data_IF_794344170380
#
_entry.id   IF_794344170380
#
_cell.length_a   1.000
_cell.length_b   1.000
_cell.length_c   1.000
_cell.angle_alpha   90.00
_cell.angle_beta   90.00
_cell.angle_gamma   90.00
#
_symmetry.space_group_name_H-M   'P 1'
#
loop_
_entity.id
_entity.type
_entity.pdbx_description
1 polymer ?
#
# COMPACT_ATOMS: atom_id res chain seq x y z
N UNK A 1 12.61 -0.78 3.98
CA UNK A 1 12.30 -2.32 4.36
C UNK A 1 12.54 -1.97 6.04
N UNK A 2 13.25 -1.58 6.76
CA UNK A 2 13.40 -2.05 8.38
C UNK A 2 12.66 -0.96 8.73
N UNK A 3 12.32 -0.30 8.09
CA UNK A 3 11.00 0.32 8.80
C UNK A 3 9.54 -0.01 8.91
N UNK A 4 9.21 -0.97 8.08
CA UNK A 4 8.06 -1.94 7.34
C UNK A 4 8.25 -2.77 8.63
N UNK A 5 8.99 -3.66 8.84
CA UNK A 5 9.68 -4.72 9.74
C UNK A 5 9.24 -4.61 11.27
N UNK A 6 9.36 -3.27 11.33
CA UNK A 6 9.45 -2.58 12.68
C UNK A 6 7.69 -1.65 12.97
N UNK A 7 6.61 -1.86 12.00
CA UNK A 7 5.67 -1.51 12.21
C UNK A 7 4.77 -2.22 13.04
N UNK A 8 4.00 -1.75 14.10
CA UNK A 8 3.48 -2.72 15.16
C UNK A 8 2.31 -2.01 14.94
N UNK A 9 1.55 -1.15 13.99
CA UNK A 9 0.30 -0.74 13.78
C UNK A 9 -0.06 -0.59 12.59
N UNK A 10 -1.21 -0.18 12.12
CA UNK A 10 -1.70 -0.28 10.19
C UNK A 10 -0.92 1.12 10.19
N UNK A 11 -1.22 2.52 11.19
CA UNK A 11 -1.04 3.65 10.42
C UNK A 11 0.88 3.69 10.59
N UNK A 12 1.76 2.76 11.28
CA UNK A 12 3.10 2.79 11.18
C UNK A 12 3.17 2.15 9.73
N UNK A 13 2.66 1.27 9.67
CA UNK A 13 2.69 0.34 8.50
C UNK A 13 2.35 0.89 7.43
N UNK A 14 1.53 1.95 7.17
CA UNK A 14 0.82 2.57 6.26
C UNK A 14 1.77 3.95 5.77
N UNK A 15 2.33 3.94 6.99
CA UNK A 15 3.66 5.68 6.26
C UNK A 15 4.61 4.78 5.94
N UNK A 16 5.03 3.97 7.04
CA UNK A 16 6.49 3.33 6.09
C UNK A 16 5.98 2.93 4.40
N UNK A 17 4.97 2.13 4.30
CA UNK A 17 4.82 2.07 2.76
C UNK A 17 4.21 2.98 1.86
N UNK A 18 3.81 3.85 2.21
CA UNK A 18 4.22 5.58 1.44
C UNK A 18 5.17 5.64 1.49
N UNK A 19 5.90 6.12 2.64
CA UNK A 19 7.24 6.30 2.24
C UNK A 19 8.21 5.73 1.35
N UNK A 20 7.89 4.12 1.15
CA UNK A 20 8.79 2.98 0.40
C UNK A 20 8.05 3.53 -1.26
N UNK A 21 6.82 3.57 -1.72
CA UNK A 21 6.30 4.17 -2.35
C UNK A 21 6.67 5.10 -3.32
N UNK A 22 6.85 6.07 -2.04
CA UNK A 22 7.73 7.55 -2.40
C UNK A 22 9.20 7.53 -3.13
N UNK A 23 9.95 6.74 -2.46
CA UNK A 23 11.32 6.42 -3.23
C UNK A 23 11.06 4.93 -4.11
N UNK A 24 9.90 4.92 -4.27
CA UNK A 24 9.78 4.20 -5.93
C UNK A 24 9.35 4.86 -7.20
N UNK A 25 8.79 6.46 -6.66
CA UNK A 25 8.43 6.47 -7.34
C UNK A 25 7.07 6.80 -7.90
N UNK A 26 6.24 6.43 -7.02
CA UNK A 26 4.87 5.89 -7.36
C UNK A 26 3.76 6.97 -7.18
N UNK A 27 2.81 6.93 -8.03
CA UNK A 27 2.07 8.43 -7.91
C UNK A 27 1.07 8.75 -6.92
N UNK A 28 0.48 7.35 -6.51
CA UNK A 28 -0.95 7.16 -5.75
C UNK A 28 -0.52 5.85 -4.75
N UNK A 29 -0.80 5.61 -3.63
CA UNK A 29 -0.92 4.34 -2.87
C UNK A 29 -2.42 4.67 -2.31
N UNK A 30 -3.42 3.59 -2.65
CA UNK A 30 -4.27 3.10 -1.37
C UNK A 30 -4.53 1.91 -0.64
N UNK A 31 -4.80 1.66 0.55
CA UNK A 31 -5.22 0.62 1.11
C UNK A 31 -6.60 0.98 1.82
N UNK A 32 -7.62 -0.62 1.56
CA UNK A 32 -8.92 -0.49 2.16
C UNK A 32 -9.05 -1.36 2.85
N UNK A 33 -9.11 -1.37 4.16
CA UNK A 33 -9.77 -2.44 5.02
C UNK A 33 -11.64 -2.88 5.26
N UNK A 34 -11.97 -3.84 4.42
CA UNK A 34 -13.17 -3.72 3.88
C UNK A 34 -13.95 -5.20 5.14
N UNK A 35 -14.57 -4.67 5.94
CA UNK A 35 -15.19 -5.13 6.89
C UNK A 35 -16.38 -6.28 6.47
N UNK A 36 -16.82 -7.69 6.48
CA UNK A 36 -18.04 -7.81 6.18
C UNK A 36 -19.21 -7.35 7.11
N UNK A 37 -19.98 -6.83 6.29
CA UNK A 37 -21.38 -6.10 6.61
C UNK A 37 -21.07 -4.61 7.60
N UNK A 38 -19.38 -4.14 8.04
CA UNK A 38 -19.10 -2.98 8.12
C UNK A 38 -18.67 -1.79 7.38
N UNK A 39 -18.37 -0.80 8.30
CA UNK A 39 -17.78 0.71 7.49
C UNK A 39 -16.38 -0.44 6.81
N UNK A 40 -16.12 0.31 5.56
CA UNK A 40 -15.06 0.54 4.90
C UNK A 40 -13.45 1.64 5.43
N UNK A 41 -12.80 1.12 5.68
CA UNK A 41 -11.68 2.18 6.38
C UNK A 41 -10.37 2.20 4.70
N UNK A 42 -10.75 3.58 4.88
CA UNK A 42 -9.58 3.28 3.37
C UNK A 42 -8.96 4.66 4.13
N UNK A 43 -7.66 4.17 3.39
CA UNK A 43 -6.50 4.97 3.56
C UNK A 43 -5.69 5.43 2.38
N UNK A 44 -5.44 6.67 2.41
CA UNK A 44 -5.05 8.05 0.88
C UNK A 44 -3.54 8.22 0.48
N UNK A 45 -2.93 7.46 -0.52
CA UNK A 45 -1.87 8.39 -0.21
C UNK A 45 -1.18 9.07 -1.42
N UNK A 46 -0.48 10.11 -1.51
CA UNK A 46 -0.27 10.61 -2.70
C UNK A 46 1.27 11.64 -2.48
N UNK A 47 1.96 11.37 -3.31
CA UNK A 47 3.15 12.42 -2.99
C UNK A 47 2.73 14.39 -3.10
N UNK A 48 3.45 14.80 -2.42
CA UNK A 48 3.61 16.12 -2.75
C UNK A 48 3.64 16.71 -3.90
N UNK A 49 4.10 17.81 -4.41
CA UNK A 49 4.27 18.46 -5.98
C UNK A 49 5.39 18.56 -5.69
N UNK A 50 6.56 18.49 -6.94
CA UNK A 50 5.71 18.70 -8.03
C UNK A 50 6.13 17.47 -9.60
N UNK A 51 5.04 17.44 -10.09
CA UNK A 51 4.63 15.97 -11.20
C UNK A 51 6.13 15.70 -11.72
N UNK A 52 6.04 14.29 -11.83
CA UNK A 52 7.00 13.72 -12.64
C UNK A 52 7.22 14.10 -13.98
N UNK A 53 8.42 13.86 -14.91
CA UNK A 53 7.92 14.09 -15.91
C UNK A 53 6.66 13.61 -16.87
N UNK A 54 6.29 14.21 -17.89
CA UNK A 54 5.19 13.56 -18.52
C UNK A 54 5.32 12.44 -18.95
N UNK A 55 4.40 11.02 -18.10
CA UNK A 55 4.23 9.86 -18.27
C UNK A 55 3.51 9.34 -18.97
N UNK A 56 4.74 8.23 -20.12
CA UNK A 56 3.61 7.70 -20.93
C UNK A 56 2.56 6.92 -21.09
N UNK A 57 2.38 6.74 -19.79
CA UNK A 57 1.20 5.77 -19.05
C UNK A 57 1.58 5.38 -17.70
N UNK A 58 0.45 4.88 -17.37
CA UNK A 58 0.66 4.11 -15.75
C UNK A 58 0.32 3.09 -15.55
N UNK A 59 1.00 2.16 -14.91
CA UNK A 59 0.72 0.22 -14.43
C UNK A 59 -0.51 0.80 -13.23
N UNK A 60 -1.33 0.21 -13.16
CA UNK A 60 -2.71 0.49 -12.15
C UNK A 60 -2.46 -1.48 -11.28
N UNK A 61 -1.86 -1.08 -9.98
CA UNK A 61 -1.82 -2.84 -9.49
C UNK A 61 -3.06 -2.39 -8.54
N UNK A 62 -3.69 -3.42 -8.97
CA UNK A 62 -4.66 -4.01 -7.55
C UNK A 62 -4.52 -5.40 -6.71
N UNK A 63 -4.48 -5.21 -5.80
CA UNK A 63 -4.40 -6.61 -4.87
C UNK A 63 -4.76 -6.99 -3.72
N UNK A 64 -5.17 -7.93 -3.06
CA UNK A 64 -5.58 -8.73 -2.15
C UNK A 64 -4.92 -8.69 -0.90
N UNK A 65 -4.40 -8.27 -0.29
CA UNK A 65 -3.52 -9.19 0.98
C UNK A 65 -3.83 -10.38 1.72
N UNK A 66 -3.69 -11.21 2.04
CA UNK A 66 -3.74 -12.39 2.97
C UNK A 66 -4.31 -11.49 4.00
N UNK A 67 -5.42 -12.09 4.62
CA UNK A 67 -5.67 -11.48 6.60
C UNK A 67 -6.51 -12.92 7.30
N UNK A 68 -5.53 -13.17 8.26
CA UNK A 68 -6.11 -14.53 8.40
C UNK A 68 -7.58 -14.38 9.44
N UNK A 69 -8.31 -12.89 9.45
CA UNK A 69 -9.08 -12.72 10.62
C UNK A 69 -10.59 -12.60 9.74
N UNK A 70 -11.22 -13.39 9.78
CA UNK A 70 -12.56 -13.91 9.15
C UNK A 70 -13.34 -12.23 8.90
N UNK A 71 -13.82 -12.16 7.55
CA UNK A 71 -14.95 -11.35 7.75
C UNK A 71 -13.96 -9.49 6.67
N UNK A 72 -12.51 -9.61 6.76
CA UNK A 72 -11.86 -8.76 6.75
C UNK A 72 -10.99 -9.10 5.43
N UNK A 73 -11.04 -8.22 4.47
CA UNK A 73 -10.06 -7.87 3.88
C UNK A 73 -9.12 -7.06 3.44
N UNK A 74 -7.85 -7.03 2.99
CA UNK A 74 -7.33 -5.89 2.95
C UNK A 74 -6.92 -5.61 1.21
N UNK A 75 -7.13 -4.78 0.25
CA UNK A 75 -6.88 -4.19 -0.53
C UNK A 75 -6.02 -3.27 -0.91
N UNK A 76 -5.29 -3.31 -1.54
CA UNK A 76 -4.24 -2.48 -2.29
C UNK A 76 -3.92 -2.19 -3.45
N UNK A 77 -4.10 -0.59 -3.66
CA UNK A 77 -4.52 -0.13 -4.97
C UNK A 77 -3.03 0.84 -5.42
N UNK A 78 -1.95 0.57 -6.41
CA UNK A 78 -1.24 1.80 -6.45
C UNK A 78 -1.04 1.96 -7.85
N UNK A 79 -0.90 3.67 -8.06
CA UNK A 79 -1.02 4.44 -9.60
C UNK A 79 1.04 3.89 -10.00
N UNK A 80 1.60 3.47 -10.74
CA UNK A 80 2.75 3.50 -11.09
C UNK A 80 3.08 3.79 -12.26
N UNK A 81 4.51 5.09 -12.75
CA UNK A 81 4.22 5.97 -13.69
C UNK A 81 4.98 4.97 -14.61
N UNK A 82 4.75 4.66 -15.79
CA UNK A 82 5.81 4.61 -16.53
C UNK A 82 6.93 5.31 -17.31
N UNK A 83 8.09 5.10 -16.34
CA UNK A 83 9.64 6.20 -16.20
C UNK A 83 10.32 5.28 -17.31
N UNK A 84 10.13 5.73 -18.49
CA UNK A 84 11.14 4.97 -19.55
C UNK A 84 10.79 3.58 -20.23
N UNK A 85 9.97 2.84 -19.66
CA UNK A 85 9.51 1.55 -20.04
C UNK A 85 8.66 0.92 -19.33
N UNK A 86 7.68 0.28 -19.57
CA UNK A 86 6.77 -0.68 -19.00
C UNK A 86 7.11 -1.56 -17.92
N UNK A 87 8.52 -2.28 -18.70
CA UNK A 87 9.42 -3.28 -17.64
C UNK A 87 9.52 -2.69 -16.84
N UNK A 88 10.57 -1.59 -17.05
CA UNK A 88 10.49 -0.67 -15.54
C UNK A 88 9.67 -0.64 -14.34
N UNK A 89 8.30 -0.13 -14.81
CA UNK A 89 7.34 0.09 -14.18
C UNK A 89 6.89 -1.55 -13.04
N UNK A 90 6.64 -2.21 -14.17
CA UNK A 90 6.78 -3.68 -13.53
C UNK A 90 7.47 -4.53 -13.04
N UNK A 91 8.65 -3.83 -12.66
CA UNK A 91 9.72 -4.58 -12.06
C UNK A 91 9.52 -3.79 -10.30
N UNK A 92 9.41 -2.30 -10.48
CA UNK A 92 8.95 -1.44 -9.21
C UNK A 92 7.58 -2.43 -8.69
N UNK A 93 6.58 -2.56 -9.65
CA UNK A 93 4.95 -3.01 -9.03
C UNK A 93 5.70 -4.61 -7.80
N UNK A 94 6.52 -5.79 -9.16
CA UNK A 94 6.69 -6.63 -8.47
C UNK A 94 7.40 -6.71 -6.91
N UNK A 95 8.64 -5.99 -7.06
CA UNK A 95 9.55 -5.69 -5.98
C UNK A 95 8.60 -4.93 -4.86
N UNK A 96 7.40 -4.19 -5.07
CA UNK A 96 6.58 -3.30 -4.33
C UNK A 96 5.68 -4.59 -3.65
N UNK A 97 4.64 -5.33 -4.27
CA UNK A 97 4.51 -6.77 -4.17
C UNK A 97 4.64 -7.51 -3.45
N UNK A 98 5.77 -7.92 -3.37
CA UNK A 98 6.89 -9.08 -2.67
C UNK A 98 6.93 -8.15 -1.22
N UNK A 99 7.36 -6.94 -0.84
CA UNK A 99 7.79 -6.19 0.10
C UNK A 99 6.25 -6.19 0.70
N UNK A 100 5.28 -6.02 0.45
CA UNK A 100 4.06 -5.94 1.33
C UNK A 100 3.33 -7.42 1.57
N UNK A 101 3.52 -8.53 0.58
CA UNK A 101 3.47 -9.76 0.85
C UNK A 101 4.44 -9.97 2.26
N UNK A 102 5.62 -10.34 2.22
CA UNK A 102 6.75 -10.38 3.35
C UNK A 102 6.48 -9.69 4.49
N UNK A 103 5.46 -8.23 4.57
CA UNK A 103 5.27 -7.39 5.52
C UNK A 103 3.94 -7.13 5.54
N UNK A 104 2.82 -8.30 5.75
CA UNK A 104 1.78 -7.34 5.26
C UNK A 104 1.22 -6.31 6.81
N UNK A 105 0.20 -5.55 6.86
CA UNK A 105 0.05 -4.65 7.66
C UNK A 105 -0.97 -5.37 9.16
N UNK A 106 0.30 -5.22 9.81
CA UNK A 106 -0.20 -6.15 11.30
C UNK A 106 -1.14 -5.21 12.10
N UNK A 107 -2.68 -5.33 11.77
CA UNK A 107 -3.26 -4.90 12.54
C UNK A 107 -3.83 -5.17 14.02
N UNK A 108 -3.18 -5.19 15.22
CA UNK A 108 -3.14 -5.38 16.43
C UNK A 108 -5.20 -5.95 16.54
N UNK A 109 -5.62 -6.79 17.29
CA UNK A 109 -6.52 -7.34 17.51
C UNK A 109 -7.68 -6.66 17.74
N UNK A 110 -9.27 -6.87 17.07
CA UNK A 110 -10.54 -6.19 17.89
C UNK A 110 -10.55 -6.25 19.61
N UNK A 111 -9.62 -5.31 20.26
CA UNK A 111 -9.98 -5.11 21.72
C UNK A 111 -9.06 -4.38 22.11
N UNK A 112 -9.40 -2.70 21.87
CA UNK A 112 -9.39 -1.54 22.43
C UNK A 112 -10.29 -1.09 22.63
N UNK A 113 -11.17 -1.67 23.49
CA UNK A 113 -11.88 -0.61 24.67
C UNK A 113 -11.02 -0.08 25.44
N UNK A 114 -10.84 0.96 25.49
CA UNK A 114 -10.23 1.65 26.86
C UNK A 114 -11.45 2.30 27.43
N UNK A 115 -11.49 2.18 28.96
CA UNK A 115 -12.60 1.91 29.75
C UNK A 115 -12.84 3.51 29.94
#
# INVERSE_FOLDING_TARGET
QLRLREATTLDAWWQATCATAEKMGFASLSVSLVYSGGPTRRLFWRPGPPRPPASRGVIHLVGTLPDDRPGLSVRIEADIPVDGSLESAGRRAALFGRLIDEQPPNELAPGQRAA
#
